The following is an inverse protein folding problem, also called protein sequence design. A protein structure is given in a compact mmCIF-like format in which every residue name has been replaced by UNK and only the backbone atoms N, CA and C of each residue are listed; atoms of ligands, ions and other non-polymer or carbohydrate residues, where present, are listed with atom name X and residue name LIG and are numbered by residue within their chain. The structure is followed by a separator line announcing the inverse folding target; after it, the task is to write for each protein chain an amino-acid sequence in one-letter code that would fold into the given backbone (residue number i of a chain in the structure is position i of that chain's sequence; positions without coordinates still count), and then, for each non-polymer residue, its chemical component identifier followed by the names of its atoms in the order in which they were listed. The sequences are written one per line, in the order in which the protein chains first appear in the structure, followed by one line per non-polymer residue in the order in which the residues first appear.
data_IF_240436286300
#
_entry.id   IF_240436286300
#
_cell.length_a   1.000
_cell.length_b   1.000
_cell.length_c   1.000
_cell.angle_alpha   90.00
_cell.angle_beta   90.00
_cell.angle_gamma   90.00
#
_symmetry.space_group_name_H-M   'P 1'
#
loop_
_entity.id
_entity.type
_entity.pdbx_description
1 polymer ?
#
# COMPACT_ATOMS: atom_id res chain seq x y z
N UNK A 1 -17.60 -21.68 16.74
CA UNK A 1 -16.93 -20.06 16.20
C UNK A 1 -17.82 -20.08 15.22
N UNK A 2 -18.05 -18.75 14.45
CA UNK A 2 -18.64 -18.26 13.66
C UNK A 2 -17.38 -18.28 12.04
N UNK A 3 -16.64 -18.95 11.55
CA UNK A 3 -15.75 -19.20 10.91
C UNK A 3 -14.86 -18.64 10.32
N UNK A 4 -14.21 -18.20 11.59
CA UNK A 4 -13.41 -16.82 11.27
C UNK A 4 -11.62 -17.22 11.55
N UNK A 5 -10.67 -16.45 11.30
CA UNK A 5 -9.31 -16.79 11.62
C UNK A 5 -9.08 -15.90 13.16
N UNK A 6 -8.29 -16.35 13.71
CA UNK A 6 -7.42 -15.52 14.74
C UNK A 6 -6.04 -14.77 14.33
N UNK A 7 -6.07 -13.56 14.81
CA UNK A 7 -4.86 -13.00 13.60
C UNK A 7 -4.00 -12.64 14.56
N UNK A 8 -3.09 -12.92 15.06
CA UNK A 8 -1.77 -11.90 15.64
C UNK A 8 -0.43 -12.04 14.45
N UNK A 9 -0.07 -10.55 14.88
CA UNK A 9 1.20 -10.04 13.96
C UNK A 9 1.74 -8.81 13.72
N UNK A 10 2.63 -8.27 13.76
CA UNK A 10 3.20 -6.99 13.28
C UNK A 10 3.20 -6.91 11.63
N UNK A 11 2.83 -5.83 11.26
CA UNK A 11 2.35 -5.83 9.54
C UNK A 11 3.23 -4.33 9.34
N UNK A 12 4.45 -4.46 9.01
CA UNK A 12 5.08 -3.23 8.64
C UNK A 12 5.02 -2.63 7.77
N UNK A 13 5.44 -1.44 7.38
CA UNK A 13 5.25 -1.05 6.44
C UNK A 13 3.77 -0.65 5.69
N UNK A 14 3.31 -0.10 6.62
CA UNK A 14 1.27 0.74 6.24
C UNK A 14 1.73 2.18 6.10
N UNK A 15 1.52 2.88 4.86
CA UNK A 15 1.67 3.93 4.06
C UNK A 15 0.51 4.48 4.75
N UNK A 16 0.67 5.42 5.43
CA UNK A 16 -0.85 6.77 5.52
C UNK A 16 -1.51 5.53 6.57
N UNK A 17 -1.09 4.63 7.60
CA UNK A 17 -1.89 3.92 8.35
C UNK A 17 -2.35 5.14 9.72
N UNK A 18 -2.06 6.32 9.76
CA UNK A 18 -2.67 7.10 10.49
C UNK A 18 -4.08 7.56 10.29
N UNK A 19 -3.72 8.33 8.61
CA UNK A 19 -5.18 8.22 8.23
C UNK A 19 -6.44 7.77 7.72
N UNK A 20 -5.85 6.17 7.97
CA UNK A 20 -6.98 5.38 7.79
C UNK A 20 -7.95 4.77 8.93
N UNK A 21 -9.29 4.21 8.58
CA UNK A 21 -10.29 3.95 9.51
C UNK A 21 -10.04 2.00 9.72
N UNK A 22 -9.52 1.80 8.36
CA UNK A 22 -9.47 0.09 8.18
C UNK A 22 -7.58 -0.32 7.43
N UNK A 23 -7.29 -1.64 7.74
CA UNK A 23 -6.20 -1.91 7.65
C UNK A 23 -6.45 -3.05 6.45
N UNK A 24 -6.15 -3.49 5.23
CA UNK A 24 -5.80 -4.69 4.95
C UNK A 24 -4.95 -5.37 5.41
N UNK A 25 -4.33 -6.59 5.66
CA UNK A 25 -3.22 -7.19 5.98
C UNK A 25 -3.23 -8.29 5.22
N UNK A 26 -2.48 -8.79 4.68
CA UNK A 26 -1.95 -10.63 4.03
C UNK A 26 -1.58 -10.94 5.11
N UNK A 27 -2.01 -12.24 5.06
CA UNK A 27 -1.75 -13.70 5.60
C UNK A 27 -1.88 -14.89 4.78
N UNK A 28 -1.20 -16.28 4.90
CA UNK A 28 -1.29 -17.35 4.83
C UNK A 28 -2.17 -18.41 5.38
N UNK A 29 -2.77 -19.16 5.08
CA UNK A 29 -3.94 -19.76 5.91
C UNK A 29 -3.50 -21.07 4.83
N UNK A 30 -4.16 -22.35 5.62
CA UNK A 30 -3.80 -23.94 5.17
C UNK A 30 -5.31 -23.88 4.36
N UNK A 31 -4.87 -24.98 3.33
CA UNK A 31 -6.47 -25.01 2.35
C UNK A 31 -6.36 -26.55 2.65
N UNK A 32 -7.95 -27.02 2.20
CA UNK A 32 -8.22 -28.30 2.17
C UNK A 32 -7.27 -29.60 1.43
N UNK A 33 -6.21 -28.81 0.27
CA UNK A 33 -5.26 -29.57 -0.09
C UNK A 33 -3.75 -29.57 0.54
N UNK A 34 -4.08 -29.21 1.77
CA UNK A 34 -3.18 -29.39 2.74
C UNK A 34 -1.76 -28.32 2.03
N UNK A 35 -2.03 -27.29 1.33
CA UNK A 35 -1.02 -26.22 1.08
C UNK A 35 -2.03 -24.88 1.48
N UNK A 36 -0.98 -24.08 1.40
CA UNK A 36 -1.20 -22.34 1.72
C UNK A 36 -1.74 -21.76 0.63
N UNK A 37 -3.06 -20.81 1.37
CA UNK A 37 -3.94 -19.60 0.04
C UNK A 37 -3.01 -18.13 0.61
N UNK A 38 -2.60 -17.46 -0.26
CA UNK A 38 -2.76 -15.82 0.32
C UNK A 38 -3.80 -15.54 0.39
N UNK A 39 -3.84 -14.85 1.37
CA UNK A 39 -5.89 -14.01 1.81
C UNK A 39 -5.43 -12.98 2.08
N UNK A 40 -6.18 -12.30 2.25
CA UNK A 40 -6.61 -10.35 2.65
C UNK A 40 -7.42 -10.41 3.71
N UNK A 41 -7.02 -10.01 4.94
CA UNK A 41 -7.53 -9.72 5.92
C UNK A 41 -8.39 -8.08 6.22
N UNK A 42 -9.45 -7.61 6.12
CA UNK A 42 -10.31 -6.53 6.30
C UNK A 42 -10.57 -6.14 7.69
N UNK A 43 -9.45 -5.06 8.53
CA UNK A 43 -9.15 -5.02 10.20
C UNK A 43 -10.01 -3.64 10.12
N UNK A 44 -10.67 -3.08 11.33
CA UNK A 44 -11.09 -1.84 11.81
C UNK A 44 -10.04 -1.38 12.63
N UNK A 45 -9.67 0.23 12.26
CA UNK A 45 -8.67 0.60 13.60
C UNK A 45 -8.34 0.57 14.85
N UNK A 46 -9.72 -0.08 15.30
CA UNK A 46 -10.27 -0.69 16.39
C UNK A 46 -9.49 -2.45 17.03
N UNK A 47 -9.07 -2.57 15.92
CA UNK A 47 -8.67 -3.71 16.31
C UNK A 47 -7.04 -3.86 15.80
N UNK A 48 -6.23 -2.71 15.93
CA UNK A 48 -4.79 -2.55 15.65
C UNK A 48 -4.14 -1.17 16.49
N UNK A 49 -3.34 -1.49 16.82
CA UNK A 49 -2.26 -0.42 17.31
C UNK A 49 -1.42 -0.08 16.44
N UNK A 50 -1.02 0.76 16.05
CA UNK A 50 0.11 1.86 15.35
C UNK A 50 1.08 2.15 16.16
N UNK A 51 2.62 1.57 15.67
CA UNK A 51 3.86 1.24 16.35
C UNK A 51 4.31 2.77 15.57
N UNK A 52 5.06 3.43 16.07
CA UNK A 52 5.60 4.43 15.40
C UNK A 52 7.08 3.89 15.18
N UNK A 53 7.61 2.78 14.46
CA UNK A 53 8.77 2.92 14.17
C UNK A 53 9.15 3.50 12.52
N UNK A 54 8.97 4.60 11.87
CA UNK A 54 8.93 5.04 10.60
C UNK A 54 10.06 6.27 10.76
N UNK A 55 11.41 5.87 10.55
CA UNK A 55 12.35 6.62 10.84
C UNK A 55 13.23 6.57 9.51
N UNK A 56 12.99 6.84 8.25
CA UNK A 56 13.09 6.55 6.95
C UNK A 56 14.02 7.55 6.58
N UNK A 57 14.84 7.37 5.55
CA UNK A 57 15.83 7.72 4.48
C UNK A 57 14.73 9.44 3.59
N UNK A 58 13.47 8.78 2.87
CA UNK A 58 13.11 9.08 1.95
C UNK A 58 11.86 8.80 1.95
N UNK A 59 10.64 9.61 1.38
CA UNK A 59 9.52 9.50 1.78
C UNK A 59 8.97 9.04 3.04
N UNK A 60 9.59 10.14 3.71
CA UNK A 60 8.94 10.66 5.56
C UNK A 60 7.76 10.88 5.27
N UNK A 61 6.89 11.39 4.96
CA UNK A 61 5.85 11.94 4.79
C UNK A 61 5.05 11.13 4.72
N UNK A 62 5.46 9.69 4.29
CA UNK A 62 4.30 8.73 3.83
C UNK A 62 4.04 7.88 4.81
N UNK A 63 4.45 8.11 6.71
CA UNK A 63 3.92 7.62 7.48
C UNK A 63 4.24 6.32 7.56
N UNK A 64 5.01 5.26 6.81
CA UNK A 64 4.89 3.68 6.65
C UNK A 64 5.35 3.17 7.75
N UNK A 65 4.40 3.14 9.13
CA UNK A 65 4.72 2.54 10.15
C UNK A 65 4.60 1.38 10.72
N UNK A 66 4.31 0.44 11.45
CA UNK A 66 3.96 -0.82 11.85
C UNK A 66 2.52 -0.71 12.48
N UNK A 67 1.54 -1.43 11.93
CA UNK A 67 0.82 -2.39 12.40
C UNK A 67 0.68 -3.70 13.19
N UNK A 68 0.58 -3.50 14.41
CA UNK A 68 0.24 -4.48 15.76
C UNK A 68 -1.32 -4.82 16.04
N UNK A 69 -1.68 -6.14 15.76
CA UNK A 69 -2.69 -7.23 15.90
C UNK A 69 -1.94 -8.36 16.77
N UNK A 70 -2.81 -8.23 17.21
CA UNK A 70 -2.79 -8.86 19.12
C UNK A 70 -4.15 -9.97 18.97
N UNK A 71 -4.38 -11.11 18.83
CA UNK A 71 -5.54 -12.48 19.09
C UNK A 71 -6.96 -11.47 18.55
N UNK A 72 -6.65 -11.07 17.17
CA UNK A 72 -7.93 -10.08 16.76
C UNK A 72 -8.88 -11.66 16.18
N UNK A 73 -10.09 -11.76 16.76
CA UNK A 73 -11.01 -12.81 15.27
C UNK A 73 -11.06 -12.00 14.28
N UNK A 74 -11.13 -12.30 13.41
CA UNK A 74 -11.47 -12.09 11.95
C UNK A 74 -12.44 -13.03 11.55
N UNK A 75 -13.65 -12.51 10.85
CA UNK A 75 -15.05 -13.21 10.58
C UNK A 75 -14.70 -13.85 9.48
N UNK A 76 -15.09 -14.77 8.61
CA UNK A 76 -14.66 -15.15 6.69
C UNK A 76 -15.01 -14.27 6.41
N UNK A 77 -15.93 -13.57 6.35
CA UNK A 77 -16.61 -12.31 5.43
C UNK A 77 -15.78 -11.30 5.18
N UNK A 78 -14.76 -11.28 5.84
CA UNK A 78 -13.82 -9.65 6.21
C UNK A 78 -12.34 -10.35 5.17
N UNK A 79 -12.35 -11.95 5.43
CA UNK A 79 -11.16 -12.63 4.62
C UNK A 79 -11.63 -12.95 3.07
N UNK A 80 -11.00 -12.42 1.67
CA UNK A 80 -10.49 -12.98 0.60
C UNK A 80 -9.08 -13.45 0.05
N UNK A 81 -9.60 -14.47 -0.59
CA UNK A 81 -8.26 -15.21 -1.17
C UNK A 81 -7.62 -14.04 -2.37
N UNK A 82 -6.19 -14.01 -2.40
CA UNK A 82 -5.46 -12.93 -3.65
C UNK A 82 -6.03 -13.68 -4.65
N UNK A 83 -6.14 -14.88 -4.83
CA UNK A 83 -5.97 -15.99 -6.19
C UNK A 83 -7.39 -15.18 -6.82
N UNK A 84 -8.69 -15.53 -5.58
CA UNK A 84 -9.72 -15.12 -6.38
C UNK A 84 -9.73 -13.63 -7.17
N UNK A 85 -9.35 -12.85 -6.02
CA UNK A 85 -9.49 -11.42 -6.96
C UNK A 85 -8.47 -10.67 -8.07
N UNK A 86 -7.36 -11.96 -8.48
CA UNK A 86 -6.71 -11.74 -9.45
C UNK A 86 -7.70 -12.68 -10.93
N UNK A 87 -8.76 -14.13 -10.89
CA UNK A 87 -9.35 -14.25 -11.55
C UNK A 87 -10.56 -14.42 -11.41
N UNK A 88 -11.39 -12.93 -11.14
CA UNK A 88 -12.64 -12.56 -11.00
C UNK A 88 -14.02 -13.58 -10.19
N UNK A 89 -13.17 -14.32 -9.29
CA UNK A 89 -13.67 -15.37 -8.14
C UNK A 89 -14.08 -15.10 -6.90
N UNK A 90 -13.59 -13.33 -6.34
CA UNK A 90 -13.95 -13.17 -5.26
C UNK A 90 -15.25 -12.78 -5.16
N UNK A 91 -15.69 -12.97 -3.88
CA UNK A 91 -16.88 -12.50 -3.30
C UNK A 91 -17.95 -11.26 -4.24
N UNK A 92 -17.16 -10.21 -3.65
CA UNK A 92 -17.60 -9.13 -4.55
C UNK A 92 -17.65 -9.02 -6.61
N UNK A 93 -17.47 -10.28 -6.88
CA UNK A 93 -17.66 -10.35 -8.25
C UNK A 93 -18.63 -10.54 -8.98
N UNK A 94 -18.69 -9.61 -9.72
CA UNK A 94 -20.42 -9.21 -10.39
C UNK A 94 -21.33 -8.28 -9.48
N UNK A 95 -20.87 -7.82 -8.46
CA UNK A 95 -21.96 -6.57 -7.84
C UNK A 95 -21.67 -5.87 -8.87
N UNK A 96 -20.97 -5.29 -9.38
CA UNK A 96 -21.44 -3.64 -10.86
C UNK A 96 -21.09 -4.29 -12.09
N UNK A 97 -22.20 -4.54 -12.58
CA UNK A 97 -22.37 -5.22 -13.70
C UNK A 97 -21.42 -4.08 -15.10
N UNK A 98 -21.79 -2.63 -15.06
CA UNK A 98 -21.51 -1.86 -15.67
C UNK A 98 -19.71 -1.42 -15.57
N UNK A 99 -19.29 -1.93 -14.34
CA UNK A 99 -18.07 -1.21 -14.58
C UNK A 99 -17.24 -1.19 -15.22
N UNK A 100 -16.14 -0.89 -15.84
CA UNK A 100 -15.06 -0.58 -16.51
C UNK A 100 -14.02 -0.82 -15.64
N UNK A 101 -13.63 -1.20 -14.57
CA UNK A 101 -12.55 -1.16 -13.63
C UNK A 101 -12.56 -2.31 -12.45
N UNK A 102 -13.96 -2.59 -12.22
CA UNK A 102 -13.95 -3.99 -11.57
C UNK A 102 -14.03 -5.29 -11.98
N UNK A 103 -14.01 -5.90 -13.32
CA UNK A 103 -13.62 -7.12 -14.14
C UNK A 103 -12.28 -6.61 -14.52
N UNK A 104 -11.47 -7.10 -13.60
CA UNK A 104 -9.89 -6.88 -14.15
C UNK A 104 -9.35 -7.30 -12.44
N UNK A 105 -8.39 -7.88 -12.46
CA UNK A 105 -7.13 -8.08 -11.53
C UNK A 105 -6.47 -7.36 -10.52
N UNK A 106 -6.96 -7.26 -9.30
CA UNK A 106 -6.55 -6.60 -8.38
C UNK A 106 -5.17 -5.96 -8.21
N UNK A 107 -4.12 -6.39 -8.17
CA UNK A 107 -2.97 -6.21 -8.65
C UNK A 107 -2.40 -5.07 -9.28
N UNK A 108 -2.31 -5.46 -10.61
CA UNK A 108 -1.94 -4.04 -11.30
C UNK A 108 -2.47 -3.00 -10.81
N UNK A 109 -4.05 -2.81 -10.01
CA UNK A 109 -4.28 -1.27 -9.83
C UNK A 109 -3.39 -0.88 -8.46
N UNK A 110 -3.68 -1.61 -7.81
CA UNK A 110 -2.80 -1.97 -6.90
C UNK A 110 -1.02 -1.66 -6.48
N UNK A 111 -0.87 -1.41 -7.18
CA UNK A 111 0.62 -1.58 -7.39
C UNK A 111 0.93 -0.29 -8.51
N UNK A 112 -0.24 0.20 -9.51
CA UNK A 112 0.14 1.25 -10.07
C UNK A 112 0.73 2.72 -9.81
N UNK A 113 0.30 2.81 -8.18
CA UNK A 113 0.63 3.98 -7.66
C UNK A 113 2.68 4.19 -7.53
N UNK A 114 3.06 3.36 -7.32
CA UNK A 114 4.38 3.17 -7.19
C UNK A 114 5.03 3.78 -8.50
N UNK A 115 4.85 2.86 -9.66
CA UNK A 115 5.33 3.60 -10.94
C UNK A 115 4.99 5.32 -11.18
N UNK A 116 3.73 5.55 -10.52
CA UNK A 116 3.34 6.81 -11.04
C UNK A 116 4.06 7.78 -9.79
N UNK A 117 4.37 7.74 -9.11
CA UNK A 117 5.25 8.66 -8.16
C UNK A 117 6.33 8.69 -8.16
N UNK A 118 7.41 7.47 -8.39
CA UNK A 118 7.92 8.06 -9.34
C UNK A 118 8.56 8.46 -10.38
N UNK A 119 7.82 8.55 -11.32
CA UNK A 119 7.56 9.68 -12.77
C UNK A 119 7.24 10.79 -12.24
N UNK A 120 6.25 11.12 -11.02
CA UNK A 120 6.24 12.51 -10.84
C UNK A 120 7.25 13.30 -9.77
N UNK A 121 7.94 12.40 -9.02
CA UNK A 121 8.81 12.75 -8.69
C UNK A 121 10.52 13.13 -10.21
N UNK A 122 10.03 12.36 -11.36
CA UNK A 122 11.34 12.65 -11.96
C UNK A 122 10.88 13.96 -12.53
N UNK A 123 10.03 14.16 -12.89
CA UNK A 123 9.30 15.12 -13.90
C UNK A 123 9.21 16.34 -13.23
N UNK A 124 8.94 16.70 -11.38
CA UNK A 124 9.07 18.16 -10.66
C UNK A 124 10.61 17.93 -10.91
N UNK A 125 11.52 17.04 -10.62
CA UNK A 125 12.61 17.02 -10.21
C UNK A 125 13.45 17.69 -11.97
N UNK A 126 13.38 17.74 -12.60
CA UNK A 126 13.52 18.64 -14.49
C UNK A 126 13.74 20.13 -13.96
N UNK A 127 12.13 20.28 -13.27
CA UNK A 127 11.45 21.47 -13.20
C UNK A 127 11.89 21.96 -12.13
N UNK A 128 12.97 21.78 -11.15
CA UNK A 128 13.00 22.34 -10.12
C UNK A 128 15.06 22.41 -10.51
N UNK A 129 15.59 21.54 -11.02
CA UNK A 129 16.94 21.69 -11.41
C UNK A 129 16.90 22.83 -12.51
N UNK A 130 15.75 22.92 -13.83
CA UNK A 130 15.73 24.29 -14.47
C UNK A 130 15.63 25.47 -13.81
N UNK A 131 14.34 25.41 -13.06
CA UNK A 131 14.79 27.08 -12.07
C UNK A 131 15.87 27.21 -11.26
N UNK A 132 16.53 26.14 -10.90
CA UNK A 132 18.05 26.36 -9.63
C UNK A 132 18.54 26.49 -10.34
N UNK A 133 18.95 26.40 -11.75
CA UNK A 133 19.93 26.79 -13.12
C UNK A 133 20.26 28.19 -13.45
N UNK A 134 18.75 28.40 -13.64
CA UNK A 134 18.75 29.91 -14.35
C UNK A 134 19.53 31.15 -13.84
N UNK A 135 19.95 31.34 -12.36
CA UNK A 135 20.43 31.83 -11.87
C UNK A 135 22.24 31.63 -11.05
N UNK A 136 22.33 30.76 -12.02
CA UNK A 136 23.95 29.74 -10.96
C UNK A 136 24.86 30.90 -11.31
N UNK A 137 25.75 30.71 -10.45
CA UNK A 137 26.94 31.50 -10.69
C UNK A 137 27.93 30.64 -10.13
N UNK A 138 29.40 30.52 -10.33
CA UNK A 138 30.18 30.19 -9.79
C UNK A 138 31.12 30.43 -8.91
N UNK A 139 31.13 30.31 -7.96
CA UNK A 139 31.31 30.83 -6.03
C UNK A 139 32.56 31.16 -6.42
N UNK A 140 33.58 31.03 -6.78
CA UNK A 140 34.99 31.75 -6.65
C UNK A 140 34.95 33.04 -7.71
N UNK A 141 34.33 33.12 -9.04
CA UNK A 141 34.57 33.74 -10.47
C UNK A 141 33.05 34.57 -10.27
N UNK A 142 31.97 34.42 -9.58
CA UNK A 142 30.75 34.95 -9.76
C UNK A 142 30.10 34.97 -11.16
N UNK A 143 30.81 34.51 -12.04
CA UNK A 143 30.55 33.94 -13.59
C UNK A 143 29.22 33.26 -13.76
N UNK A 144 28.45 34.09 -14.99
CA UNK A 144 26.96 33.10 -14.90
C UNK A 144 27.47 32.07 -15.49
N UNK A 145 26.94 30.56 -15.22
CA UNK A 145 27.09 29.24 -15.65
C UNK A 145 26.31 29.25 -17.03
N UNK A 146 26.91 29.34 -18.47
CA UNK A 146 25.56 29.58 -19.23
C UNK A 146 25.98 30.35 -19.94
N UNK A 147 27.02 31.47 -20.19
CA UNK A 147 27.73 31.92 -21.17
C UNK A 147 29.02 31.55 -21.85
#
# INVERSE_FOLDING_TARGET
TNGGVLFSGEMGWSSGCDHAEWAIVGFRRKNAEGTQDYCFAVLPRSDYQIRDDWFAAGMKGSGTKTLIIDNVLVPEHRIQKAKDMMEGKSAGFGLYPDSKIFYSPYRPYFASGFSTVSLGVAERMLEVFREKTKTRVRAYTGAAVGA
#
